data_IF_117888375872
#
_entry.id   IF_117888375872
#
_cell.length_a   1.000
_cell.length_b   1.000
_cell.length_c   1.000
_cell.angle_alpha   90.00
_cell.angle_beta   90.00
_cell.angle_gamma   90.00
#
_symmetry.space_group_name_H-M   'P 1'
#
loop_
_entity.id
_entity.type
_entity.pdbx_description
1 polymer ?
#
# COMPACT_ATOMS: atom_id res chain seq x y z
N UNK A 1 22.93 -10.15 0.47
CA UNK A 1 21.66 -9.20 0.23
C UNK A 1 20.74 -8.85 0.54
N UNK A 2 20.75 -7.48 0.72
CA UNK A 2 19.94 -6.47 2.28
C UNK A 2 18.64 -6.34 1.19
N UNK A 3 18.23 -6.92 1.58
CA UNK A 3 16.32 -6.88 1.27
C UNK A 3 16.37 -5.22 1.86
N UNK A 4 16.73 -4.04 1.61
CA UNK A 4 16.16 -2.89 1.68
C UNK A 4 14.28 -2.93 1.89
N UNK A 5 13.80 -3.16 2.82
CA UNK A 5 12.75 -3.50 3.42
C UNK A 5 12.00 -1.82 3.34
N UNK A 6 10.79 -1.28 2.14
CA UNK A 6 10.79 0.09 1.64
C UNK A 6 9.80 0.50 3.23
N UNK A 7 10.24 1.75 3.61
CA UNK A 7 9.44 2.21 4.76
C UNK A 7 7.65 1.91 4.37
N UNK A 8 7.28 1.19 5.52
CA UNK A 8 6.13 0.78 5.77
C UNK A 8 5.31 2.09 6.32
N UNK A 9 4.50 2.98 6.21
CA UNK A 9 3.96 4.18 6.63
C UNK A 9 2.59 3.86 7.21
N UNK A 10 1.78 2.70 6.77
CA UNK A 10 0.47 2.35 7.14
C UNK A 10 0.31 1.20 6.59
N UNK A 11 -0.45 0.04 7.33
CA UNK A 11 -0.69 -1.05 6.87
C UNK A 11 -2.23 -1.59 7.43
N UNK A 12 -3.35 -2.07 6.55
CA UNK A 12 -4.54 -2.96 7.19
C UNK A 12 -4.62 -3.44 6.67
N UNK A 13 -5.30 -4.67 7.26
CA UNK A 13 -6.14 -6.11 6.53
C UNK A 13 -7.72 -5.30 6.09
N UNK A 14 -8.17 -5.68 4.68
CA UNK A 14 -9.54 -5.73 4.36
C UNK A 14 -9.87 -6.77 3.75
N UNK A 15 -11.06 -7.14 3.41
CA UNK A 15 -12.23 -8.09 2.95
C UNK A 15 -12.28 -7.07 1.38
N UNK A 16 -11.70 -7.85 0.28
CA UNK A 16 -12.52 -7.84 -0.96
C UNK A 16 -12.89 -8.84 -1.95
N UNK A 17 -14.48 -8.56 -1.70
CA UNK A 17 -14.83 -9.99 -2.43
C UNK A 17 -14.92 -10.95 -1.77
N UNK A 18 -14.84 -11.28 -0.20
CA UNK A 18 -14.64 -12.43 0.79
C UNK A 18 -13.31 -12.96 0.86
N UNK A 19 -12.47 -12.20 0.09
CA UNK A 19 -11.08 -12.63 0.24
C UNK A 19 -9.93 -11.44 1.08
N UNK A 20 -9.50 -12.30 2.41
CA UNK A 20 -8.91 -11.06 2.75
C UNK A 20 -7.69 -10.37 2.12
N UNK A 21 -7.08 -9.45 2.00
CA UNK A 21 -5.71 -8.80 1.63
C UNK A 21 -5.45 -7.53 2.56
N UNK A 22 -3.39 -7.61 2.03
CA UNK A 22 -3.46 -5.62 2.71
C UNK A 22 -3.66 -4.93 2.66
N UNK A 23 -3.96 -3.94 2.58
CA UNK A 23 -3.47 -2.71 2.16
C UNK A 23 -2.13 -1.98 2.66
N UNK A 24 -1.57 -2.05 2.11
CA UNK A 24 -0.10 -1.31 2.53
C UNK A 24 0.10 0.13 1.85
N UNK A 25 0.46 1.21 2.55
CA UNK A 25 1.12 2.75 2.43
C UNK A 25 2.79 2.46 2.39
N UNK A 26 3.66 2.19 1.82
CA UNK A 26 5.05 2.20 1.63
C UNK A 26 5.63 3.45 0.91
N UNK A 27 6.75 4.04 1.18
CA UNK A 27 8.06 4.87 0.54
C UNK A 27 9.19 4.01 -0.03
N UNK A 28 9.78 4.18 -1.46
CA UNK A 28 10.08 4.14 -1.82
C UNK A 28 11.47 5.19 -2.26
N UNK A 29 12.25 5.94 -1.56
CA UNK A 29 13.17 7.13 -1.98
C UNK A 29 13.99 7.11 -3.17
N UNK A 30 14.24 8.04 -3.62
CA UNK A 30 15.09 7.88 -5.14
C UNK A 30 14.09 7.67 -5.99
N UNK A 31 12.86 8.07 -5.76
CA UNK A 31 11.99 7.73 -7.55
C UNK A 31 11.24 9.15 -7.74
N UNK A 32 10.89 9.44 -8.88
CA UNK A 32 10.10 10.74 -8.75
C UNK A 32 8.28 10.84 -8.00
N UNK A 33 8.07 9.47 -8.14
CA UNK A 33 6.81 9.16 -7.04
C UNK A 33 6.97 8.33 -5.86
N UNK A 34 7.67 8.69 -4.91
CA UNK A 34 8.30 7.89 -3.76
C UNK A 34 7.62 7.38 -2.71
N UNK A 35 6.09 7.42 -2.85
CA UNK A 35 4.83 7.07 -1.85
C UNK A 35 4.09 6.17 -2.76
N UNK A 36 3.81 5.18 -1.60
CA UNK A 36 2.62 4.08 -2.81
C UNK A 36 1.90 3.45 -1.52
N UNK A 37 0.49 3.18 -2.55
CA UNK A 37 -0.28 2.27 -1.86
C UNK A 37 -0.48 0.98 -2.51
N UNK A 38 -0.11 -0.27 -1.78
CA UNK A 38 -0.61 -1.65 -2.78
C UNK A 38 -1.25 -1.97 -1.91
N UNK A 39 -2.21 -3.01 -2.81
CA UNK A 39 -2.93 -4.21 -2.68
C UNK A 39 -1.99 -5.38 -2.24
N UNK A 40 -1.44 -5.80 -1.10
CA UNK A 40 -0.90 -7.11 -1.03
C UNK A 40 -1.67 -8.28 -0.81
N UNK A 41 -1.29 -9.17 -1.29
CA UNK A 41 -1.86 -10.74 -0.89
C UNK A 41 -1.38 -11.36 0.63
N UNK A 42 -2.09 -11.83 1.70
CA UNK A 42 -0.87 -11.99 2.55
C UNK A 42 -0.58 -12.96 2.60
N UNK A 43 -1.19 -14.10 1.83
CA UNK A 43 -0.85 -15.36 1.81
C UNK A 43 0.38 -15.85 0.94
N UNK A 44 0.40 -15.09 -0.10
CA UNK A 44 1.74 -15.38 -1.42
C UNK A 44 2.75 -14.05 -0.78
N UNK A 45 2.33 -13.19 -0.04
CA UNK A 45 3.20 -12.09 -0.71
C UNK A 45 3.22 -11.13 -1.34
N UNK A 46 2.46 -11.36 -2.75
CA UNK A 46 2.56 -10.71 -3.99
C UNK A 46 1.69 -9.15 -3.76
N UNK A 47 2.33 -8.29 -4.38
CA UNK A 47 1.76 -6.94 -4.56
C UNK A 47 0.63 -7.21 -6.04
N UNK A 48 -0.55 -6.79 -5.87
CA UNK A 48 -1.32 -7.04 -7.04
C UNK A 48 -1.36 -5.65 -7.78
N UNK A 49 -1.82 -4.82 -7.26
CA UNK A 49 -1.65 -3.40 -7.74
C UNK A 49 -1.55 -2.02 -6.88
N UNK A 50 -1.33 -1.20 -7.15
CA UNK A 50 -1.16 0.07 -6.55
C UNK A 50 -0.92 1.81 -6.85
N UNK A 51 -1.46 2.48 -6.09
CA UNK A 51 -0.70 4.13 -6.69
C UNK A 51 0.31 4.66 -6.19
N UNK A 52 0.66 5.50 -6.97
CA UNK A 52 2.01 6.17 -7.02
C UNK A 52 2.11 7.52 -6.54
N UNK A 53 2.12 8.22 -5.71
CA UNK A 53 2.25 9.45 -5.66
C UNK A 53 3.39 10.49 -5.15
N UNK A 54 3.73 11.65 -5.10
CA UNK A 54 4.63 12.50 -5.14
C UNK A 54 5.24 13.05 -3.53
N UNK A 55 3.74 12.88 -3.27
CA UNK A 55 3.48 13.20 -1.37
C UNK A 55 3.37 12.13 -0.44
N UNK A 56 3.34 11.99 0.50
CA UNK A 56 3.11 11.40 1.64
C UNK A 56 1.62 11.22 2.13
N UNK A 57 1.53 12.81 2.13
CA UNK A 57 0.08 13.25 2.15
C UNK A 57 -1.34 12.45 1.27
N UNK A 58 -0.79 12.24 -0.40
CA UNK A 58 -1.21 12.13 -0.64
C UNK A 58 -1.93 10.99 -1.18
N UNK A 59 -0.96 10.07 -0.72
CA UNK A 59 -0.87 8.88 -0.53
C UNK A 59 -1.84 8.35 0.75
N UNK A 60 -1.39 8.91 1.62
CA UNK A 60 -2.56 9.04 2.69
C UNK A 60 -3.78 8.85 2.53
N UNK A 61 -4.28 10.27 1.62
CA UNK A 61 -5.48 10.33 1.34
C UNK A 61 -6.09 9.33 0.83
N UNK A 62 -5.68 8.30 -0.54
CA UNK A 62 -5.51 7.60 -1.09
C UNK A 62 -5.78 6.25 -0.04
N UNK A 63 -4.84 6.16 0.70
CA UNK A 63 -5.03 4.96 1.72
C UNK A 63 -6.26 5.22 2.58
N UNK A 64 -6.75 6.20 2.98
CA UNK A 64 -8.21 6.26 3.67
C UNK A 64 -9.11 6.42 3.22
N UNK A 65 -9.23 6.59 1.78
CA UNK A 65 -10.39 6.33 0.66
C UNK A 65 -10.28 5.05 0.32
N UNK A 66 -9.35 4.14 0.44
CA UNK A 66 -8.98 2.91 0.15
C UNK A 66 -9.88 2.11 0.94
N UNK A 67 -9.81 2.34 2.23
CA UNK A 67 -9.90 1.72 3.25
C UNK A 67 -11.81 2.06 3.73
N UNK A 68 -12.13 3.36 3.45
CA UNK A 68 -13.66 3.53 3.31
C UNK A 68 -14.12 2.62 2.31
N UNK A 69 -13.52 2.21 1.03
CA UNK A 69 -14.44 1.70 0.04
C UNK A 69 -14.28 0.63 0.46
N UNK A 70 -13.88 -0.30 1.15
CA UNK A 70 -13.90 -1.95 1.70
C UNK A 70 -14.41 -2.01 2.98
N UNK A 71 -14.98 -0.99 3.35
CA UNK A 71 -15.65 -0.94 4.90
C UNK A 71 -17.08 -1.83 4.58
#
# INVERSE_FOLDING_TARGET
>A
MSTTEFPIHARAIITVLGMAVELVLAERPGTPQPFVTWIRNPHTGDYVWGHYFRTLEEARKDFAERLASYA
#
